data_IF_424521119026
#
_entry.id   IF_424521119026
#
_cell.length_a   1.000
_cell.length_b   1.000
_cell.length_c   1.000
_cell.angle_alpha   90.00
_cell.angle_beta   90.00
_cell.angle_gamma   90.00
#
_symmetry.space_group_name_H-M   'P 1'
#
loop_
_entity.id
_entity.type
_entity.pdbx_description
1 polymer ?
#
# COMPACT_ATOMS: atom_id res chain seq x y z
N UNK A 1 -33.42 9.72 -29.18
CA UNK A 1 -33.09 11.20 -30.48
C UNK A 1 -31.82 10.49 -30.68
N UNK A 2 -32.01 11.22 -31.88
CA UNK A 2 -30.52 10.72 -32.90
C UNK A 2 -29.44 11.38 -32.67
N UNK A 3 -28.00 10.98 -32.53
CA UNK A 3 -26.75 11.35 -32.28
C UNK A 3 -26.24 11.05 -33.28
N UNK A 4 -25.38 12.07 -33.87
CA UNK A 4 -24.65 12.03 -35.25
C UNK A 4 -23.20 12.37 -34.61
N UNK A 5 -22.28 11.69 -34.16
CA UNK A 5 -21.07 11.68 -34.12
C UNK A 5 -19.55 11.42 -35.18
N UNK A 6 -18.35 12.14 -35.17
CA UNK A 6 -17.44 11.72 -36.06
C UNK A 6 -16.51 10.76 -35.25
N UNK A 7 -16.64 10.30 -36.24
CA UNK A 7 -16.21 8.74 -36.04
C UNK A 7 -14.26 8.53 -36.53
N UNK A 8 -13.31 8.96 -35.87
CA UNK A 8 -11.91 8.81 -36.39
C UNK A 8 -11.47 6.94 -36.35
N UNK A 9 -11.27 6.84 -37.41
CA UNK A 9 -10.72 5.42 -37.50
C UNK A 9 -9.15 5.22 -37.55
N UNK A 10 -8.87 5.38 -36.24
CA UNK A 10 -7.25 5.64 -36.33
C UNK A 10 -6.03 4.35 -36.91
N UNK A 11 -6.70 3.90 -37.43
CA UNK A 11 -6.29 2.63 -38.51
C UNK A 11 -6.09 3.42 -39.69
N UNK A 12 -6.83 3.98 -40.07
CA UNK A 12 -7.00 4.65 -41.66
C UNK A 12 -6.53 6.27 -41.67
N UNK A 13 -6.84 6.70 -40.43
CA UNK A 13 -7.13 8.25 -40.30
C UNK A 13 -7.92 8.84 -40.98
N UNK A 14 -9.18 8.33 -41.12
CA UNK A 14 -10.32 8.42 -42.11
C UNK A 14 -11.39 9.06 -40.99
N UNK A 15 -11.83 9.83 -41.39
CA UNK A 15 -13.26 10.36 -39.67
C UNK A 15 -14.16 10.87 -40.93
N UNK A 16 -15.47 9.58 -40.01
CA UNK A 16 -16.57 9.51 -41.13
C UNK A 16 -17.41 9.76 -40.00
N UNK A 17 -19.03 10.99 -40.66
CA UNK A 17 -19.76 11.15 -39.58
C UNK A 17 -20.52 10.07 -40.13
N UNK A 18 -20.82 9.18 -38.43
CA UNK A 18 -22.16 8.40 -38.41
C UNK A 18 -23.21 8.85 -37.36
N UNK A 19 -24.48 8.16 -37.87
CA UNK A 19 -25.47 8.88 -36.84
C UNK A 19 -25.70 7.01 -36.02
N UNK A 20 -26.08 7.02 -34.71
CA UNK A 20 -26.38 6.46 -33.89
C UNK A 20 -27.84 6.94 -32.97
N UNK A 21 -28.22 6.31 -32.32
CA UNK A 21 -28.99 6.60 -30.90
C UNK A 21 -28.39 6.76 -29.65
N UNK A 22 -28.62 8.03 -28.93
CA UNK A 22 -27.95 8.10 -27.87
C UNK A 22 -28.18 7.38 -26.68
N UNK A 23 -29.48 6.37 -26.65
CA UNK A 23 -29.24 4.86 -26.24
C UNK A 23 -28.92 3.85 -26.23
N UNK A 24 -28.16 3.80 -27.51
CA UNK A 24 -27.83 2.70 -28.22
C UNK A 24 -26.51 2.20 -27.12
N UNK A 25 -26.39 1.10 -26.89
CA UNK A 25 -25.45 0.33 -25.91
C UNK A 25 -24.02 0.85 -26.66
N UNK A 26 -22.44 0.93 -26.19
CA UNK A 26 -21.31 1.01 -26.83
C UNK A 26 -20.63 -0.14 -27.41
N UNK A 27 -21.01 -1.41 -26.56
CA UNK A 27 -20.93 -2.33 -27.53
C UNK A 27 -21.38 -2.54 -28.58
N UNK A 28 -22.66 -2.22 -28.98
CA UNK A 28 -23.46 -2.17 -30.25
C UNK A 28 -22.76 -1.11 -31.09
N UNK A 29 -22.43 -0.14 -30.67
CA UNK A 29 -21.93 1.36 -31.32
C UNK A 29 -20.49 0.50 -32.29
N UNK A 30 -19.46 -0.42 -31.46
CA UNK A 30 -18.46 -0.47 -31.84
C UNK A 30 -18.77 -1.49 -33.46
N UNK A 31 -20.04 -2.15 -33.16
CA UNK A 31 -20.41 -3.72 -34.10
C UNK A 31 -20.56 -2.55 -35.24
N UNK A 32 -21.55 -1.72 -35.10
CA UNK A 32 -21.61 -0.71 -36.33
C UNK A 32 -20.36 -0.07 -37.00
N UNK A 33 -19.64 0.28 -36.22
CA UNK A 33 -18.53 1.17 -36.61
C UNK A 33 -17.75 -0.01 -37.45
N UNK A 34 -17.71 -1.28 -36.93
CA UNK A 34 -16.82 -1.93 -37.81
C UNK A 34 -17.72 -2.70 -38.92
N UNK A 35 -18.82 -2.78 -38.79
CA UNK A 35 -19.42 -3.59 -40.06
C UNK A 35 -19.19 -1.88 -41.22
N UNK A 36 -19.48 -0.79 -40.74
CA UNK A 36 -19.48 0.51 -41.78
C UNK A 36 -18.23 0.75 -42.32
N UNK A 37 -17.26 0.11 -41.49
CA UNK A 37 -15.51 0.81 -42.19
C UNK A 37 -14.78 -0.36 -42.52
N UNK A 38 -15.37 -1.28 -42.24
CA UNK A 38 -14.82 -2.87 -42.45
C UNK A 38 -13.03 -3.06 -41.87
N UNK A 39 -12.64 -2.31 -40.71
CA UNK A 39 -11.81 -2.21 -40.24
C UNK A 39 -11.90 -2.06 -38.56
N UNK A 40 -11.04 -3.23 -38.28
CA UNK A 40 -10.81 -3.40 -36.51
C UNK A 40 -11.00 -4.80 -36.22
N UNK A 41 -11.18 -5.14 -35.26
CA UNK A 41 -11.71 -6.57 -34.02
C UNK A 41 -11.68 -6.24 -32.60
N UNK A 42 -11.52 -7.46 -31.84
CA UNK A 42 -12.16 -7.59 -30.57
C UNK A 42 -11.15 -6.62 -30.01
N UNK A 43 -10.22 -6.31 -30.12
CA UNK A 43 -8.99 -5.91 -29.27
C UNK A 43 -9.52 -4.05 -29.39
N UNK A 44 -10.34 -3.72 -30.46
CA UNK A 44 -10.86 -2.12 -30.69
C UNK A 44 -12.03 -1.49 -29.15
N UNK A 45 -11.57 -0.68 -29.41
CA UNK A 45 -12.47 0.32 -28.53
C UNK A 45 -12.73 1.10 -28.96
N UNK A 46 -14.07 2.38 -28.46
CA UNK A 46 -14.57 3.86 -28.73
C UNK A 46 -13.41 4.64 -27.47
N UNK A 47 -12.91 5.36 -28.08
CA UNK A 47 -12.29 6.72 -27.03
C UNK A 47 -12.94 7.93 -27.45
N UNK A 48 -12.42 8.53 -26.48
CA UNK A 48 -13.21 9.82 -26.40
C UNK A 48 -12.17 10.84 -25.87
N UNK A 49 -11.63 11.46 -26.93
CA UNK A 49 -10.46 12.44 -26.48
C UNK A 49 -11.39 13.78 -25.66
N UNK A 50 -10.26 14.21 -24.99
CA UNK A 50 -10.40 15.67 -24.45
C UNK A 50 -11.04 16.65 -25.31
N UNK A 51 -12.26 17.36 -24.97
CA UNK A 51 -12.96 17.99 -25.94
C UNK A 51 -12.57 19.61 -25.18
N UNK A 52 -13.35 20.20 -25.98
CA UNK A 52 -13.58 21.85 -25.28
C UNK A 52 -14.20 22.24 -23.73
N UNK A 53 -15.09 21.38 -24.06
CA UNK A 53 -15.76 21.43 -22.24
C UNK A 53 -15.07 20.47 -21.06
N UNK A 54 -13.55 20.51 -21.53
CA UNK A 54 -12.91 20.09 -20.25
C UNK A 54 -13.40 18.40 -19.45
N UNK A 55 -14.09 17.87 -20.63
CA UNK A 55 -13.73 16.19 -20.24
C UNK A 55 -12.81 15.76 -20.14
N UNK A 56 -12.49 15.05 -19.10
CA UNK A 56 -11.08 13.92 -19.19
C UNK A 56 -11.31 13.28 -20.38
N UNK A 57 -10.30 12.64 -21.13
CA UNK A 57 -10.11 11.77 -21.96
C UNK A 57 -10.77 10.59 -21.68
N UNK A 58 -11.60 9.75 -22.22
CA UNK A 58 -11.82 8.26 -21.52
C UNK A 58 -12.24 7.50 -22.34
N UNK A 59 -12.25 5.83 -21.86
CA UNK A 59 -12.49 4.63 -22.56
C UNK A 59 -14.05 4.62 -22.29
N UNK A 60 -14.76 4.62 -23.71
CA UNK A 60 -16.69 4.43 -23.37
C UNK A 60 -16.07 2.71 -23.03
N UNK A 61 -17.25 2.20 -21.71
CA UNK A 61 -17.29 1.03 -21.61
C UNK A 61 -18.18 0.54 -22.77
N UNK A 62 -18.16 -0.89 -22.88
CA UNK A 62 -19.09 -1.49 -23.80
C UNK A 62 -20.23 -1.67 -22.64
N UNK A 63 -20.43 -1.53 -21.53
CA UNK A 63 -21.75 -1.87 -20.72
C UNK A 63 -22.47 -0.52 -20.83
N UNK A 64 -22.07 0.97 -21.36
CA UNK A 64 -22.90 1.42 -21.21
C UNK A 64 -23.62 2.37 -22.46
N UNK A 65 -24.57 2.89 -22.02
CA UNK A 65 -24.95 3.88 -23.49
C UNK A 65 -23.65 4.70 -23.96
N UNK A 66 -24.15 5.59 -25.05
CA UNK A 66 -23.76 7.13 -25.61
C UNK A 66 -23.61 7.69 -24.61
N UNK A 67 -25.00 7.85 -24.47
CA UNK A 67 -25.70 9.31 -23.40
C UNK A 67 -25.07 8.99 -22.04
N UNK A 68 -25.05 8.24 -21.87
CA UNK A 68 -23.99 8.00 -20.18
C UNK A 68 -22.74 9.37 -20.51
N UNK A 69 -22.18 9.27 -21.39
CA UNK A 69 -21.27 9.93 -21.57
C UNK A 69 -21.51 11.30 -22.15
N UNK A 70 -22.60 12.06 -22.22
CA UNK A 70 -23.08 13.42 -22.32
C UNK A 70 -22.58 13.84 -23.68
N UNK A 71 -22.22 12.69 -24.73
CA UNK A 71 -22.22 12.88 -26.06
C UNK A 71 -23.19 13.90 -27.05
N UNK A 72 -22.62 14.77 -27.50
CA UNK A 72 -23.68 15.63 -28.31
C UNK A 72 -23.37 15.81 -30.17
N UNK A 73 -24.25 16.00 -30.64
CA UNK A 73 -24.21 16.25 -32.45
C UNK A 73 -22.97 17.00 -32.64
N UNK A 74 -21.87 16.15 -33.65
CA UNK A 74 -20.89 16.96 -34.05
C UNK A 74 -19.38 16.31 -33.07
N UNK A 75 -19.70 15.88 -32.18
CA UNK A 75 -18.40 15.60 -31.02
C UNK A 75 -17.34 14.03 -31.18
N UNK A 76 -16.52 14.03 -31.66
CA UNK A 76 -15.26 13.17 -31.99
C UNK A 76 -14.98 12.53 -31.28
N UNK A 77 -14.94 11.10 -31.92
CA UNK A 77 -14.64 10.00 -30.61
C UNK A 77 -14.09 9.04 -31.72
N UNK A 78 -12.85 8.34 -31.37
CA UNK A 78 -11.74 7.85 -31.85
C UNK A 78 -11.64 6.47 -31.86
N UNK A 79 -12.22 5.19 -32.94
CA UNK A 79 -12.18 3.79 -32.98
C UNK A 79 -10.75 3.34 -32.82
N UNK A 80 -9.90 2.97 -32.08
CA UNK A 80 -8.82 2.58 -32.55
C UNK A 80 -8.43 1.21 -31.69
N UNK A 81 -7.55 0.52 -31.04
CA UNK A 81 -6.71 -0.41 -30.77
C UNK A 81 -7.14 0.05 -29.10
N UNK A 82 -7.15 -1.02 -28.00
CA UNK A 82 -7.32 -0.93 -26.76
C UNK A 82 -5.76 -1.41 -26.73
N UNK A 83 -5.03 -2.12 -27.26
CA UNK A 83 -4.23 -2.79 -26.81
C UNK A 83 -2.66 -2.00 -27.71
N UNK A 84 -2.31 -1.45 -26.72
CA UNK A 84 -0.73 -0.74 -27.03
C UNK A 84 0.49 -1.15 -26.11
N UNK A 85 1.73 -1.01 -26.99
CA UNK A 85 3.08 -1.15 -26.50
C UNK A 85 3.37 0.08 -25.45
N UNK A 86 3.62 -0.26 -24.00
CA UNK A 86 3.98 0.70 -23.06
C UNK A 86 5.70 0.77 -22.64
N UNK A 87 6.02 1.47 -22.61
CA UNK A 87 7.47 1.10 -22.04
C UNK A 87 7.74 1.76 -20.13
N UNK A 88 8.06 0.36 -19.65
CA UNK A 88 7.80 0.04 -18.39
C UNK A 88 9.76 -0.02 -17.57
N UNK A 89 10.08 1.12 -16.47
CA UNK A 89 11.65 0.85 -16.05
C UNK A 89 11.10 0.33 -15.01
N UNK A 90 11.82 -0.75 -14.88
CA UNK A 90 11.57 -1.92 -13.63
C UNK A 90 12.70 -1.08 -12.68
N UNK A 91 12.56 -1.96 -11.39
CA UNK A 91 13.09 -1.80 -10.25
C UNK A 91 15.23 -1.89 -10.72
N UNK A 92 15.30 -2.75 -11.15
CA UNK A 92 16.98 -2.57 -11.18
C UNK A 92 17.35 -1.86 -12.32
N UNK A 93 16.33 -0.74 -12.91
CA UNK A 93 16.35 0.38 -14.03
C UNK A 93 16.80 -0.20 -15.36
N UNK A 94 16.38 -1.19 -15.46
CA UNK A 94 15.95 -1.88 -17.39
C UNK A 94 14.93 -1.56 -17.84
N UNK A 95 14.36 -1.23 -19.25
CA UNK A 95 13.35 -0.71 -19.61
C UNK A 95 12.85 -1.85 -20.28
N UNK A 96 11.84 -2.08 -20.39
CA UNK A 96 10.94 -3.34 -21.10
C UNK A 96 9.29 -2.71 -21.82
N UNK A 97 9.57 -3.28 -23.13
CA UNK A 97 8.31 -2.52 -23.88
C UNK A 97 7.03 -3.98 -23.64
N UNK A 98 6.09 -3.58 -23.01
CA UNK A 98 4.71 -4.98 -22.92
C UNK A 98 3.53 -4.03 -23.38
N UNK A 99 2.85 -5.49 -24.01
CA UNK A 99 1.82 -5.20 -24.60
C UNK A 99 0.55 -4.94 -23.66
N UNK A 100 -0.38 -3.98 -23.05
CA UNK A 100 -1.34 -3.73 -22.02
C UNK A 100 -2.66 -3.16 -23.18
N UNK A 101 -3.79 -3.54 -22.82
CA UNK A 101 -5.19 -3.27 -22.92
C UNK A 101 -5.45 -2.05 -21.85
N UNK A 102 -5.44 -0.61 -22.61
CA UNK A 102 -5.16 0.62 -22.47
C UNK A 102 -6.60 0.67 -21.71
N UNK A 103 -7.45 -0.34 -21.77
CA UNK A 103 -8.98 0.32 -21.19
C UNK A 103 -9.14 -0.73 -19.58
N UNK A 104 -8.13 -0.76 -19.43
CA UNK A 104 -7.48 -1.28 -17.63
C UNK A 104 -7.25 -0.17 -16.91
N UNK A 105 -7.69 0.14 -15.93
CA UNK A 105 -6.62 0.81 -14.66
C UNK A 105 -5.33 -0.04 -14.37
N UNK A 106 -5.07 1.26 -14.04
CA UNK A 106 -3.12 1.37 -13.56
C UNK A 106 -2.90 0.00 -12.37
N UNK A 107 -3.88 -0.50 -11.45
CA UNK A 107 -3.66 -1.38 -11.23
C UNK A 107 -3.44 -2.83 -11.46
N UNK A 108 -4.85 -2.93 -12.47
CA UNK A 108 -4.78 -3.87 -13.36
C UNK A 108 -3.12 -4.23 -14.26
N UNK A 109 -2.62 -3.18 -14.89
CA UNK A 109 -1.60 -2.94 -15.50
C UNK A 109 -0.11 -3.00 -14.66
N UNK A 110 -0.49 -2.96 -13.39
CA UNK A 110 0.77 -3.07 -12.28
C UNK A 110 1.04 -4.53 -12.01
N UNK A 111 -0.34 -4.86 -11.26
CA UNK A 111 -0.68 -6.65 -11.48
C UNK A 111 0.01 -7.65 -12.93
N UNK A 112 -0.35 -7.55 -14.34
CA UNK A 112 0.11 -7.74 -15.41
C UNK A 112 1.65 -7.66 -15.58
N UNK A 113 2.19 -6.99 -15.29
CA UNK A 113 3.87 -6.27 -15.04
C UNK A 113 4.57 -6.94 -13.92
N UNK A 114 3.47 -7.16 -12.59
CA UNK A 114 4.35 -7.99 -11.56
C UNK A 114 4.29 -9.58 -11.94
N UNK A 115 3.51 -10.08 -12.65
CA UNK A 115 3.09 -11.87 -13.00
C UNK A 115 4.27 -11.35 -14.31
N UNK A 116 4.46 -10.92 -14.72
CA UNK A 116 5.23 -11.29 -15.94
C UNK A 116 7.21 -11.14 -15.61
N UNK A 117 7.30 -10.45 -14.74
CA UNK A 117 8.56 -10.20 -13.67
C UNK A 117 8.76 -11.17 -12.39
N UNK A 118 7.57 -11.47 -12.53
CA UNK A 118 7.73 -12.67 -10.65
C UNK A 118 7.80 -11.81 -9.51
N UNK A 119 7.02 -10.54 -9.74
CA UNK A 119 7.69 -9.65 -8.72
C UNK A 119 6.20 -9.86 -7.52
N UNK A 120 6.64 -10.67 -6.11
CA UNK A 120 5.72 -10.85 -5.33
C UNK A 120 5.21 -9.60 -4.70
N UNK A 121 4.22 -9.53 -4.13
CA UNK A 121 3.18 -8.46 -3.87
C UNK A 121 2.97 -7.10 -4.76
N UNK A 122 2.92 -7.32 -5.94
CA UNK A 122 2.14 -6.31 -6.80
C UNK A 122 1.46 -5.12 -6.72
N UNK A 123 0.64 -5.27 -6.05
CA UNK A 123 -0.37 -4.68 -4.92
C UNK A 123 0.49 -3.35 -4.14
N UNK A 124 1.63 -3.66 -3.83
CA UNK A 124 2.70 -2.71 -2.71
C UNK A 124 2.92 -1.74 -4.36
N UNK A 125 2.86 -1.81 -5.54
CA UNK A 125 3.64 -1.12 -6.36
C UNK A 125 2.68 0.01 -7.28
N UNK A 126 3.14 0.58 -7.97
CA UNK A 126 2.48 1.29 -8.93
C UNK A 126 3.20 2.49 -9.70
N UNK A 127 2.66 2.77 -10.39
CA UNK A 127 3.17 3.47 -11.71
C UNK A 127 3.75 5.37 -11.25
N UNK A 128 4.66 5.49 -11.78
CA UNK A 128 5.36 6.98 -11.90
C UNK A 128 5.43 7.14 -13.34
N UNK A 129 5.17 8.55 -13.83
CA UNK A 129 5.46 8.70 -15.02
C UNK A 129 6.41 10.13 -14.80
N UNK A 130 7.34 10.86 -15.39
CA UNK A 130 7.79 11.83 -15.30
C UNK A 130 6.88 13.19 -16.09
N UNK A 131 6.62 13.98 -15.24
CA UNK A 131 5.47 14.83 -15.87
C UNK A 131 6.66 16.22 -16.26
N UNK A 132 6.17 16.63 -17.56
CA UNK A 132 7.18 17.84 -18.45
C UNK A 132 6.65 18.72 -17.78
N UNK A 133 6.67 19.61 -16.81
CA UNK A 133 6.56 20.95 -16.34
C UNK A 133 7.65 22.07 -16.90
N UNK A 134 7.56 22.98 -17.23
CA UNK A 134 8.07 24.10 -17.28
C UNK A 134 8.84 25.06 -16.36
N UNK A 135 9.03 24.77 -14.82
CA UNK A 135 9.91 24.63 -13.93
C UNK A 135 10.37 23.05 -13.91
N UNK A 136 10.62 22.11 -14.68
CA UNK A 136 11.45 20.91 -14.64
C UNK A 136 10.53 19.75 -14.39
N UNK A 137 11.04 18.71 -14.90
CA UNK A 137 10.66 17.38 -14.45
C UNK A 137 9.71 16.96 -13.12
N UNK A 138 8.90 16.39 -13.06
CA UNK A 138 8.01 16.02 -11.56
C UNK A 138 7.54 14.77 -11.78
N UNK A 139 8.13 14.10 -10.44
CA UNK A 139 7.55 11.91 -10.73
C UNK A 139 6.70 12.33 -10.20
N UNK A 140 5.30 12.06 -10.83
CA UNK A 140 4.06 12.38 -10.48
C UNK A 140 3.64 10.92 -10.46
N UNK A 141 2.56 10.16 -9.37
CA UNK A 141 1.92 8.94 -9.46
C UNK A 141 0.93 9.15 -10.04
N UNK A 142 0.74 7.69 -10.60
CA UNK A 142 -0.88 7.56 -11.28
C UNK A 142 -2.03 7.19 -10.57
N UNK A 143 -3.11 7.24 -10.64
CA UNK A 143 -4.03 6.89 -10.04
C UNK A 143 -4.28 5.52 -10.58
N UNK A 144 -4.28 4.61 -9.41
CA UNK A 144 -4.68 3.15 -9.34
C UNK A 144 -5.94 2.84 -10.29
N UNK A 145 -6.97 3.74 -10.00
CA UNK A 145 -8.23 3.27 -10.52
C UNK A 145 -8.77 3.89 -11.91
N UNK A 146 -7.67 4.47 -12.27
CA UNK A 146 -7.67 4.94 -13.58
C UNK A 146 -7.10 4.38 -14.48
N UNK A 147 -7.50 4.58 -15.77
CA UNK A 147 -6.34 4.53 -16.88
C UNK A 147 -5.60 5.17 -17.22
N UNK A 148 -4.44 4.95 -17.85
CA UNK A 148 -3.68 5.84 -18.04
C UNK A 148 -3.82 7.39 -18.63
N UNK A 149 -4.50 6.75 -19.76
CA UNK A 149 -5.23 7.95 -20.82
C UNK A 149 -5.95 8.86 -19.96
N UNK A 150 -6.78 8.40 -19.34
CA UNK A 150 -8.07 9.35 -18.71
C UNK A 150 -7.42 10.37 -17.53
N UNK A 151 -6.29 9.94 -17.79
CA UNK A 151 -5.07 10.68 -16.67
C UNK A 151 -4.15 12.15 -17.54
N UNK A 152 -4.78 12.07 -18.54
CA UNK A 152 -4.03 13.38 -19.63
C UNK A 152 -2.47 12.46 -19.29
N UNK A 153 -2.18 11.58 -19.40
CA UNK A 153 -0.70 10.78 -19.47
C UNK A 153 -0.49 10.16 -20.95
N UNK A 154 0.16 10.73 -21.81
CA UNK A 154 0.27 10.09 -23.16
C UNK A 154 1.52 8.74 -22.90
N UNK A 155 1.06 8.20 -24.04
CA UNK A 155 1.40 6.46 -23.34
C UNK A 155 2.59 6.27 -24.61
N UNK A 156 3.50 7.59 -25.18
CA UNK A 156 4.51 7.36 -25.14
C UNK A 156 5.95 7.44 -24.25
N UNK A 157 5.17 7.70 -23.17
CA UNK A 157 5.91 8.04 -21.81
C UNK A 157 6.61 6.78 -21.38
N UNK A 158 8.17 6.77 -20.71
CA UNK A 158 8.48 5.87 -19.48
C UNK A 158 7.79 5.83 -18.33
N UNK A 159 7.34 5.37 -18.33
CA UNK A 159 6.59 4.81 -16.65
C UNK A 159 7.43 3.82 -15.80
N UNK A 160 7.57 4.43 -14.46
CA UNK A 160 8.52 4.15 -13.94
C UNK A 160 7.82 3.30 -12.51
N UNK A 161 8.02 1.87 -12.61
CA UNK A 161 7.56 1.00 -11.47
C UNK A 161 8.40 1.21 -10.10
N UNK A 162 7.37 1.43 -9.07
CA UNK A 162 7.87 1.89 -7.98
C UNK A 162 7.20 1.54 -6.65
N UNK A 163 7.69 1.46 -5.92
CA UNK A 163 7.02 0.76 -4.12
C UNK A 163 5.94 1.96 -3.85
N UNK A 164 5.05 1.65 -4.07
CA UNK A 164 4.03 2.79 -3.10
C UNK A 164 3.40 2.58 -1.59
N UNK A 165 2.95 1.46 -1.32
CA UNK A 165 2.53 1.07 -0.04
C UNK A 165 3.75 0.36 0.56
N UNK A 166 4.09 0.46 1.83
CA UNK A 166 4.70 -0.19 2.49
C UNK A 166 4.13 -1.06 3.24
N UNK A 167 3.76 -2.20 3.23
CA UNK A 167 2.55 -3.32 3.99
C UNK A 167 3.39 -4.39 4.69
N UNK A 168 3.71 -5.48 3.76
CA UNK A 168 4.41 -6.68 3.78
C UNK A 168 5.94 -6.69 3.52
N UNK A 169 6.45 -5.79 4.50
CA UNK A 169 7.95 -5.51 4.41
C UNK A 169 8.93 -6.76 5.08
N UNK A 170 8.05 -7.81 4.74
CA UNK A 170 8.58 -9.35 5.76
C UNK A 170 9.88 -9.95 4.86
N UNK A 171 10.66 -9.57 4.55
CA UNK A 171 11.98 -10.02 3.97
C UNK A 171 13.35 -9.18 4.17
N UNK A 172 13.90 -8.78 5.53
CA UNK A 172 14.93 -8.74 5.81
C UNK A 172 16.19 -9.81 6.84
N UNK A 173 16.96 -10.66 5.35
CA UNK A 173 18.00 -11.13 5.49
C UNK A 173 19.09 -10.98 5.82
N UNK A 174 19.89 -10.94 6.58
CA UNK A 174 21.20 -11.03 6.33
C UNK A 174 21.80 -12.20 5.42
N UNK A 175 21.58 -13.25 4.66
CA UNK A 175 21.52 -13.84 4.07
C UNK A 175 21.64 -13.58 2.44
N UNK A 176 21.41 -11.65 2.17
CA UNK A 176 21.30 -11.38 1.33
C UNK A 176 21.97 -10.02 1.25
N UNK A 177 23.38 -9.64 1.54
CA UNK A 177 24.13 -8.59 1.65
C UNK A 177 23.44 -7.43 0.89
N UNK A 178 23.76 -7.75 -0.57
CA UNK A 178 23.50 -6.90 -1.64
C UNK A 178 21.58 -6.11 -1.15
N UNK A 179 20.65 -7.07 -1.27
CA UNK A 179 19.19 -6.43 -1.44
C UNK A 179 19.15 -5.65 0.61
N UNK A 180 19.78 -5.94 1.43
CA UNK A 180 20.03 -5.38 2.77
C UNK A 180 20.84 -4.10 2.28
N UNK A 181 21.77 -4.20 1.27
CA UNK A 181 22.51 -2.77 1.10
C UNK A 181 21.87 -1.53 0.38
N UNK A 182 20.75 -1.79 -0.72
CA UNK A 182 20.25 -1.16 -1.00
C UNK A 182 19.68 -0.41 -0.45
N UNK A 183 18.60 -1.73 0.31
CA UNK A 183 17.50 -0.80 1.15
C UNK A 183 17.93 0.02 1.99
N UNK A 184 19.34 -0.28 2.23
CA UNK A 184 19.94 0.95 3.69
C UNK A 184 20.67 2.07 2.72
N UNK A 185 21.09 1.90 1.52
CA UNK A 185 21.28 3.26 0.81
C UNK A 185 19.60 4.32 0.62
N UNK A 186 18.92 3.60 0.56
CA UNK A 186 17.24 4.16 0.18
C UNK A 186 16.74 4.84 1.19
N UNK A 187 17.03 4.38 2.88
CA UNK A 187 16.40 4.48 3.89
C UNK A 187 16.76 5.80 3.76
N UNK A 188 18.73 5.76 4.26
CA UNK A 188 19.51 6.67 4.22
C UNK A 188 19.03 8.09 3.84
N UNK A 189 19.06 8.21 2.59
CA UNK A 189 18.89 8.87 1.51
C UNK A 189 17.43 9.60 1.54
N UNK A 190 16.51 8.45 2.00
CA UNK A 190 15.00 9.20 2.32
C UNK A 190 15.34 10.15 3.80
N UNK A 191 16.03 9.94 4.70
CA UNK A 191 16.22 10.50 6.34
C UNK A 191 16.98 11.69 6.05
N UNK A 192 18.01 11.80 5.58
CA UNK A 192 18.84 12.54 5.17
C UNK A 192 18.41 13.53 4.41
N UNK A 193 17.34 13.63 3.14
CA UNK A 193 17.17 14.30 2.52
C UNK A 193 15.76 14.86 2.99
N UNK A 194 15.24 14.59 4.02
CA UNK A 194 14.15 15.22 4.80
C UNK A 194 13.13 14.52 4.64
N UNK A 195 12.78 13.29 3.47
CA UNK A 195 11.82 12.93 2.93
C UNK A 195 10.76 11.99 3.84
N UNK A 196 11.87 11.64 4.46
CA UNK A 196 11.22 10.85 5.81
C UNK A 196 11.57 11.48 6.98
N UNK A 197 10.52 11.61 8.00
CA UNK A 197 10.18 12.53 9.08
C UNK A 197 11.04 11.60 10.70
N UNK A 198 11.78 11.46 11.10
CA UNK A 198 12.49 11.37 12.29
C UNK A 198 12.66 12.13 13.20
N UNK A 199 12.02 11.25 14.44
CA UNK A 199 11.96 12.28 15.84
C UNK A 199 13.84 12.56 16.43
N UNK A 200 13.92 13.41 16.93
CA UNK A 200 15.54 14.32 17.28
C UNK A 200 16.64 12.88 17.99
N UNK A 201 15.42 12.10 18.78
CA UNK A 201 16.17 10.89 19.75
C UNK A 201 16.64 9.61 19.13
N UNK A 202 15.81 9.57 17.92
CA UNK A 202 15.81 8.62 17.08
C UNK A 202 16.79 8.76 15.97
N UNK A 203 16.90 9.67 15.21
CA UNK A 203 18.02 10.33 14.28
C UNK A 203 19.69 10.04 14.85
N UNK A 204 20.05 10.50 16.30
CA UNK A 204 21.47 10.27 16.55
C UNK A 204 21.74 9.04 16.33
N UNK A 205 20.89 7.46 17.43
CA UNK A 205 21.45 6.25 16.90
C UNK A 205 21.16 6.12 14.94
N UNK A 206 20.51 6.25 14.57
CA UNK A 206 20.14 6.26 13.14
C UNK A 206 21.77 6.86 12.54
N UNK A 207 21.88 7.53 12.61
CA UNK A 207 23.54 8.69 12.54
C UNK A 207 24.99 7.82 12.78
N UNK A 208 24.25 7.18 14.29
CA UNK A 208 25.76 6.66 14.51
C UNK A 208 25.52 5.02 14.08
N UNK A 209 25.25 4.27 13.59
CA UNK A 209 24.72 2.89 12.89
C UNK A 209 25.51 3.63 11.13
N UNK A 210 25.03 4.77 10.89
CA UNK A 210 25.19 4.90 9.58
C UNK A 210 26.71 5.50 9.56
N UNK A 211 27.54 5.94 10.74
CA UNK A 211 28.43 5.69 10.94
C UNK A 211 29.71 4.74 11.50
N UNK A 212 29.00 3.90 11.59
CA UNK A 212 29.31 2.75 12.03
C UNK A 212 29.83 1.91 10.55
N UNK A 213 28.57 2.08 9.43
CA UNK A 213 29.08 1.75 8.23
C UNK A 213 29.89 2.26 7.40
N UNK A 214 30.55 3.31 7.81
CA UNK A 214 30.95 4.23 6.70
C UNK A 214 32.01 4.26 7.34
N UNK A 215 32.22 4.96 8.38
CA UNK A 215 33.71 5.13 8.94
C UNK A 215 34.15 3.70 10.20
N UNK A 216 33.68 2.99 10.05
CA UNK A 216 33.69 1.50 10.98
C UNK A 216 33.80 1.80 12.06
N UNK A 217 34.93 1.12 13.07
CA UNK A 217 34.57 1.05 14.59
C UNK A 217 34.91 2.70 14.94
N UNK A 218 34.43 2.62 16.21
CA UNK A 218 34.60 4.45 17.18
C UNK A 218 35.82 4.03 17.47
N UNK A 219 36.73 5.21 17.46
CA UNK A 219 38.13 5.01 18.17
C UNK A 219 37.98 6.36 18.57
N UNK A 220 38.23 6.41 20.12
CA UNK A 220 37.69 7.81 21.16
C UNK A 220 39.19 9.00 20.37
N UNK A 221 40.26 8.07 20.14
CA UNK A 221 41.39 9.17 20.12
C UNK A 221 41.01 9.73 18.81
N UNK A 222 40.61 9.04 17.56
CA UNK A 222 40.04 9.50 16.18
C UNK A 222 38.82 10.44 16.34
N UNK A 223 38.31 9.98 16.65
CA UNK A 223 36.80 10.28 16.35
C UNK A 223 36.39 11.30 17.20
N UNK A 224 37.06 12.83 17.59
CA UNK A 224 36.88 13.60 18.42
C UNK A 224 36.48 14.55 18.03
N UNK A 225 35.16 15.02 18.31
CA UNK A 225 34.53 16.33 17.19
C UNK A 225 35.10 17.40 17.57
N UNK A 226 35.20 18.23 16.15
CA UNK A 226 34.35 17.92 15.39
C UNK A 226 35.40 16.69 14.33
N UNK A 227 34.15 15.85 13.91
CA UNK A 227 35.03 14.61 13.22
C UNK A 227 33.49 14.51 12.09
N UNK A 228 32.62 14.34 12.60
CA UNK A 228 31.39 13.62 11.36
C UNK A 228 31.16 15.18 10.62
N UNK A 229 31.07 14.97 9.22
CA UNK A 229 30.38 15.93 8.37
C UNK A 229 28.99 15.77 8.21
N UNK A 230 28.15 16.61 9.23
CA UNK A 230 27.28 16.41 9.48
C UNK A 230 25.85 16.14 8.61
N UNK A 231 26.28 17.17 7.68
CA UNK A 231 25.11 16.65 6.02
C UNK A 231 25.15 15.29 6.17
N UNK A 232 25.87 14.50 5.88
CA UNK A 232 26.03 13.36 5.43
C UNK A 232 25.47 12.32 6.43
N UNK A 233 24.83 12.59 7.59
CA UNK A 233 24.00 12.06 8.38
C UNK A 233 22.65 12.04 9.05
N UNK A 234 22.52 13.54 8.99
CA UNK A 234 21.30 14.25 9.51
C UNK A 234 20.61 15.09 8.41
N UNK A 235 19.49 15.14 8.71
CA UNK A 235 18.49 16.36 8.07
C UNK A 235 18.45 17.71 8.08
N UNK A 236 18.61 18.77 6.67
CA UNK A 236 18.65 19.98 6.88
C UNK A 236 18.41 20.67 8.41
N UNK A 237 17.26 20.23 8.85
CA UNK A 237 16.14 21.13 9.86
C UNK A 237 16.98 20.67 11.01
N UNK A 238 18.62 19.43 11.31
CA UNK A 238 18.64 19.15 12.52
C UNK A 238 20.31 19.37 12.42
N UNK A 239 20.59 20.30 11.15
CA UNK A 239 22.05 20.84 11.32
C UNK A 239 22.32 21.68 11.82
N UNK A 240 21.52 22.54 12.53
CA UNK A 240 21.75 23.66 13.52
C UNK A 240 21.90 23.19 15.22
N UNK A 241 21.28 22.11 15.32
CA UNK A 241 21.35 21.89 16.75
C UNK A 241 22.72 21.86 17.45
N UNK A 242 23.11 22.38 18.24
CA UNK A 242 24.19 21.90 19.40
C UNK A 242 23.76 20.84 20.01
N UNK A 243 25.36 20.39 20.04
CA UNK A 243 26.08 19.29 20.53
C UNK A 243 25.34 18.07 20.06
N UNK A 244 24.34 18.15 18.62
CA UNK A 244 23.87 16.58 18.19
C UNK A 244 25.43 15.73 17.69
N UNK A 245 26.40 15.99 17.26
CA UNK A 245 27.36 15.35 17.03
C UNK A 245 27.99 14.64 18.01
N UNK A 246 27.70 14.99 19.71
CA UNK A 246 28.16 14.43 20.75
C UNK A 246 27.15 13.61 21.21
N UNK A 247 26.17 13.68 20.73
CA UNK A 247 24.98 12.53 21.08
C UNK A 247 24.92 11.29 20.38
N UNK A 248 25.45 11.80 18.79
CA UNK A 248 25.94 10.79 17.49
C UNK A 248 27.02 10.07 18.02
N UNK A 249 27.87 10.72 18.62
CA UNK A 249 28.88 9.71 18.96
C UNK A 249 29.24 9.06 20.27
N UNK A 250 28.38 9.52 20.99
CA UNK A 250 27.99 8.46 22.44
C UNK A 250 27.67 7.35 22.08
N UNK A 251 26.60 7.00 21.28
CA UNK A 251 25.72 6.05 20.47
C UNK A 251 26.49 5.16 19.72
N UNK A 252 27.54 5.87 18.92
CA UNK A 252 28.13 5.24 17.93
C UNK A 252 29.62 4.41 18.53
N UNK A 253 29.73 4.89 19.91
CA UNK A 253 30.64 4.08 20.99
C UNK A 253 30.07 2.86 21.32
N UNK A 254 28.45 2.78 22.03
CA UNK A 254 28.17 1.19 22.14
C UNK A 254 27.95 0.13 20.81
N UNK A 255 28.47 0.86 19.56
CA UNK A 255 28.67 -0.29 18.07
C UNK A 255 29.64 -1.05 18.22
N UNK A 256 30.41 -0.89 19.47
CA UNK A 256 31.98 -1.81 18.91
C UNK A 256 31.59 -2.99 19.23
N UNK A 257 32.55 -3.74 17.87
CA UNK A 257 32.02 -5.22 17.50
C UNK A 257 30.74 -5.60 16.81
N UNK A 258 29.95 -4.07 16.23
CA UNK A 258 29.19 -4.74 14.95
C UNK A 258 29.74 -4.52 13.61
N UNK A 259 29.55 -5.50 13.51
CA UNK A 259 30.23 -5.76 11.76
C UNK A 259 29.48 -4.50 10.70
N UNK A 260 29.61 -4.05 9.83
CA UNK A 260 28.85 -3.20 8.72
C UNK A 260 27.33 -4.22 8.21
N UNK A 261 27.37 -5.52 8.03
CA UNK A 261 26.30 -5.84 7.97
C UNK A 261 24.98 -6.03 9.24
N UNK A 262 26.17 -6.46 9.83
CA UNK A 262 24.77 -5.98 11.12
C UNK A 262 24.19 -4.51 11.53
N UNK A 263 25.53 -3.49 11.40
CA UNK A 263 24.88 -2.34 11.55
C UNK A 263 23.79 -1.80 10.12
N UNK A 264 23.96 -2.49 9.21
CA UNK A 264 23.22 -2.05 7.88
C UNK A 264 21.40 -2.91 8.25
N UNK A 265 21.66 -3.72 8.92
CA UNK A 265 20.60 -4.86 9.34
C UNK A 265 19.80 -4.12 10.74
N UNK A 266 20.50 -3.40 11.39
CA UNK A 266 19.96 -3.08 12.66
C UNK A 266 19.48 -1.50 12.11
N UNK A 267 20.20 -1.02 11.16
CA UNK A 267 19.76 0.45 10.63
C UNK A 267 18.31 0.40 10.30
N UNK A 268 18.09 -0.88 9.66
CA UNK A 268 16.57 -0.83 8.80
C UNK A 268 16.02 -1.37 10.16
N UNK A 269 16.10 -2.39 10.96
CA UNK A 269 15.49 -2.93 12.00
C UNK A 269 14.50 -1.30 12.65
N UNK A 270 15.57 -0.25 12.74
CA UNK A 270 15.54 0.91 13.77
C UNK A 270 14.31 1.27 12.75
N UNK A 271 14.61 1.89 11.31
CA UNK A 271 13.67 2.54 10.34
C UNK A 271 12.18 2.02 10.52
N UNK A 272 12.41 0.68 10.37
CA UNK A 272 10.81 0.04 10.59
C UNK A 272 10.33 0.18 12.05
N UNK A 273 11.00 0.31 13.13
CA UNK A 273 10.40 0.44 14.33
C UNK A 273 9.67 1.95 14.61
N UNK A 274 10.04 3.04 13.64
CA UNK A 274 9.48 4.09 13.58
C UNK A 274 8.03 3.95 13.15
N UNK A 275 7.32 4.46 14.10
CA UNK A 275 5.70 5.44 14.03
C UNK A 275 5.59 5.64 12.47
N UNK A 276 7.02 6.64 11.91
CA UNK A 276 6.92 7.40 10.92
C UNK A 276 7.36 6.08 9.71
N UNK A 277 7.35 4.75 9.80
CA UNK A 277 7.87 4.15 8.49
C UNK A 277 7.38 3.44 7.41
N UNK A 278 7.24 4.15 6.05
CA UNK A 278 6.77 4.04 4.84
C UNK A 278 5.43 5.12 5.13
N UNK A 279 6.04 6.39 5.92
CA UNK A 279 4.76 7.00 5.52
C UNK A 279 5.27 8.33 4.54
N UNK A 280 4.34 8.72 3.71
CA UNK A 280 4.11 9.71 2.83
C UNK A 280 3.26 10.57 3.39
N UNK A 281 4.31 11.99 3.35
CA UNK A 281 3.65 13.39 4.06
C UNK A 281 2.92 14.15 2.79
N UNK A 282 2.41 15.11 3.22
CA UNK A 282 1.51 16.06 2.30
C UNK A 282 0.73 17.15 3.43
N UNK A 283 1.62 18.48 2.33
CA UNK A 283 1.53 19.65 3.37
C UNK A 283 0.05 19.95 3.40
N UNK A 284 -0.88 20.45 4.54
CA UNK A 284 -1.93 20.82 4.14
C UNK A 284 -2.42 21.88 5.29
N UNK A 285 -3.50 22.62 5.23
CA UNK A 285 -3.71 23.39 6.32
C UNK A 285 -5.22 22.99 6.95
N UNK A 286 -5.00 22.87 8.24
CA UNK A 286 -6.02 22.28 8.78
C UNK A 286 -7.55 23.43 9.47
N UNK A 287 -8.90 22.94 8.78
CA UNK A 287 -9.65 23.66 9.12
C UNK A 287 -10.62 22.34 10.26
N UNK A 288 -10.77 22.60 11.58
CA UNK A 288 -11.64 22.21 12.71
C UNK A 288 -12.78 22.95 12.56
N UNK A 289 -14.03 21.82 12.97
CA UNK A 289 -15.34 22.70 13.20
C UNK A 289 -15.67 23.72 14.24
N UNK A 290 -16.24 24.79 13.92
CA UNK A 290 -16.15 26.04 14.74
C UNK A 290 -14.99 26.88 14.48
N UNK A 291 -13.94 26.39 14.14
CA UNK A 291 -12.43 27.70 14.11
C UNK A 291 -12.98 28.36 13.01
N UNK A 292 -13.51 29.42 13.08
CA UNK A 292 -13.30 30.93 12.29
C UNK A 292 -12.23 31.26 11.63
N UNK A 293 -11.37 30.68 12.37
CA UNK A 293 -9.89 31.09 12.12
C UNK A 293 -9.60 31.90 10.16
N UNK A 294 -8.89 33.18 10.28
CA UNK A 294 -8.97 34.09 8.82
C UNK A 294 -7.94 33.20 8.30
N UNK A 295 -7.07 32.14 9.45
CA UNK A 295 -5.96 32.11 8.62
C UNK A 295 -5.51 30.26 9.29
N UNK A 296 -6.12 29.02 8.45
CA UNK A 296 -5.95 27.92 9.33
C UNK A 296 -4.36 27.66 9.33
N UNK A 297 -3.97 26.54 10.29
CA UNK A 297 -2.70 26.26 10.81
C UNK A 297 -2.32 25.59 9.58
N UNK A 298 -1.03 25.73 9.62
CA UNK A 298 -0.40 24.49 8.46
C UNK A 298 0.28 23.41 8.78
N UNK A 299 -0.14 22.00 8.63
CA UNK A 299 0.14 20.64 9.15
C UNK A 299 0.67 20.31 7.75
N UNK A 300 1.18 19.18 8.40
CA UNK A 300 2.58 18.06 7.25
C UNK A 300 0.85 16.46 7.99
N UNK A 301 0.36 16.52 7.25
CA UNK A 301 -0.58 15.11 7.16
C UNK A 301 0.35 14.29 6.49
N UNK A 302 0.68 13.00 7.44
CA UNK A 302 1.84 11.52 6.67
C UNK A 302 0.18 10.38 7.04
N UNK A 303 0.62 9.60 6.18
CA UNK A 303 -0.28 8.14 5.72
C UNK A 303 0.19 7.52 5.58
N UNK A 304 0.64 6.21 7.01
CA UNK A 304 0.96 5.06 7.01
C UNK A 304 0.17 4.00 6.56
N UNK A 305 0.75 2.52 6.79
CA UNK A 305 0.03 1.36 6.41
C UNK A 305 -1.22 1.55 8.14
N UNK A 306 -0.38 1.80 8.66
CA UNK A 306 -1.20 1.29 10.06
C UNK A 306 -2.21 2.73 10.86
N UNK A 307 -1.58 3.95 10.37
CA UNK A 307 -2.27 5.17 11.27
C UNK A 307 -1.99 6.22 9.99
N UNK A 308 -2.77 7.33 10.62
CA UNK A 308 -3.21 8.78 9.80
C UNK A 308 -2.19 10.03 11.08
N UNK A 309 -1.16 10.74 10.78
CA UNK A 309 -0.66 11.47 11.85
C UNK A 309 -0.53 12.84 11.10
N UNK A 310 -0.84 13.83 12.39
CA UNK A 310 -0.58 15.07 11.92
C UNK A 310 0.57 15.50 12.74
N UNK A 311 1.34 16.42 11.83
CA UNK A 311 2.73 16.78 11.97
C UNK A 311 2.83 18.51 12.15
N UNK A 312 3.88 18.99 12.88
CA UNK A 312 4.30 20.23 12.52
C UNK A 312 5.17 20.84 11.30
N UNK A 313 5.00 21.48 10.31
CA UNK A 313 5.58 21.42 9.55
C UNK A 313 7.36 21.71 9.56
N UNK A 314 7.51 22.20 10.63
CA UNK A 314 8.64 22.52 10.77
C UNK A 314 9.75 21.87 11.41
N UNK A 315 9.49 21.43 12.59
CA UNK A 315 10.03 20.58 13.83
C UNK A 315 9.53 19.03 13.35
N UNK A 316 8.89 18.70 12.45
CA UNK A 316 8.22 17.47 11.90
C UNK A 316 7.68 16.56 13.46
N UNK A 317 7.25 17.16 14.47
CA UNK A 317 6.90 16.54 15.59
C UNK A 317 5.40 16.19 15.63
N UNK A 318 5.25 14.98 15.91
CA UNK A 318 3.47 14.20 15.82
C UNK A 318 2.89 14.92 17.20
N UNK A 319 1.74 16.07 16.68
CA UNK A 319 0.57 16.01 17.13
C UNK A 319 -0.14 15.58 17.24
N UNK A 320 -0.87 14.30 16.36
CA UNK A 320 -2.14 13.99 16.60
C UNK A 320 -1.83 12.36 15.59
N UNK A 321 -2.44 11.25 16.37
CA UNK A 321 -2.01 9.94 15.54
C UNK A 321 -3.35 9.63 15.62
N UNK A 322 -3.66 8.65 14.57
CA UNK A 322 -4.96 7.63 14.63
C UNK A 322 -4.57 6.67 13.79
N UNK A 323 -5.16 5.28 14.37
CA UNK A 323 -5.33 4.04 13.52
C UNK A 323 -6.03 4.32 12.51
N UNK A 324 -5.60 3.82 11.32
CA UNK A 324 -6.01 3.84 9.68
C UNK A 324 -7.33 3.13 9.93
N UNK A 325 -7.26 2.36 10.70
CA UNK A 325 -8.44 1.25 10.65
C UNK A 325 -9.77 1.90 11.65
N UNK A 326 -9.40 3.25 12.08
CA UNK A 326 -10.29 4.48 12.91
C UNK A 326 -10.88 4.79 11.99
N UNK A 327 -10.74 5.39 10.75
CA UNK A 327 -10.93 6.06 9.81
C UNK A 327 -12.35 5.90 8.97
N UNK A 328 -13.36 5.42 9.21
CA UNK A 328 -14.80 5.65 9.24
C UNK A 328 -14.99 5.52 7.40
N UNK A 329 -14.30 7.08 7.49
CA UNK A 329 -14.74 7.55 5.38
C UNK A 329 -13.73 8.99 5.59
N UNK A 330 -13.50 8.97 4.12
CA UNK A 330 -12.97 10.28 3.68
C UNK A 330 -13.65 10.65 2.21
N UNK A 331 -13.37 12.10 1.82
CA UNK A 331 -13.79 12.68 0.62
C UNK A 331 -13.14 13.51 0.47
N UNK A 332 -12.54 13.49 -0.80
CA UNK A 332 -11.93 14.76 -1.41
C UNK A 332 -13.26 15.17 -2.18
N UNK A 333 -12.66 16.56 -2.09
CA UNK A 333 -13.95 17.58 -2.75
C UNK A 333 -13.50 17.64 -4.41
N UNK A 334 -14.83 17.94 -5.26
CA UNK A 334 -14.77 17.73 -6.30
C UNK A 334 -13.97 18.87 -7.23
N UNK A 335 -13.45 19.86 -6.32
CA UNK A 335 -12.19 20.69 -6.44
C UNK A 335 -11.12 20.35 -6.55
N UNK A 336 -10.97 19.52 -5.82
CA UNK A 336 -9.46 19.07 -5.48
C UNK A 336 -8.22 19.75 -4.64
N UNK A 337 -9.51 20.73 -4.11
CA UNK A 337 -8.93 21.57 -3.19
C UNK A 337 -9.08 20.91 -1.31
N UNK A 338 -9.47 20.27 -1.25
CA UNK A 338 -9.75 19.95 0.37
C UNK A 338 -9.97 18.27 0.82
N UNK A 339 -9.56 17.95 1.25
CA UNK A 339 -9.71 16.34 1.99
C UNK A 339 -10.77 16.63 3.13
N UNK A 340 -11.36 15.32 3.23
CA UNK A 340 -12.21 15.61 4.74
C UNK A 340 -12.09 14.09 5.16
N UNK A 341 -11.84 14.43 6.54
CA UNK A 341 -11.33 12.83 7.27
C UNK A 341 -12.91 12.30 8.18
N UNK A 342 -13.48 12.02 8.84
CA UNK A 342 -14.28 11.00 9.67
C UNK A 342 -13.83 10.08 10.22
N UNK A 343 -13.75 9.75 11.40
CA UNK A 343 -12.93 8.85 12.35
C UNK A 343 -14.72 8.34 13.39
N UNK A 344 -15.35 8.56 12.59
CA UNK A 344 -16.51 7.88 13.19
C UNK A 344 -16.85 8.66 15.30
N UNK A 345 -17.14 7.65 15.49
CA UNK A 345 -17.16 7.85 16.93
C UNK A 345 -16.11 7.93 17.97
N UNK A 346 -14.70 7.93 17.26
CA UNK A 346 -13.51 7.68 17.54
C UNK A 346 -13.03 9.43 17.55
N UNK A 347 -13.99 10.55 17.20
CA UNK A 347 -13.64 11.93 17.43
C UNK A 347 -15.02 12.45 17.40
N UNK A 348 -15.23 13.45 18.32
CA UNK A 348 -16.51 13.94 17.96
C UNK A 348 -16.68 15.18 16.42
N UNK A 349 -15.59 15.30 16.07
CA UNK A 349 -15.48 16.08 14.25
C UNK A 349 -15.05 15.84 13.77
N UNK A 350 -15.49 15.87 12.45
CA UNK A 350 -14.45 15.51 11.30
C UNK A 350 -13.34 16.35 10.69
N UNK A 351 -12.77 16.60 10.35
CA UNK A 351 -11.12 17.20 9.85
C UNK A 351 -11.16 17.54 8.83
N UNK A 352 -11.26 18.80 8.18
CA UNK A 352 -11.29 19.17 6.45
C UNK A 352 -9.29 19.89 6.46
N UNK A 353 -8.96 19.27 5.43
CA UNK A 353 -7.72 19.73 5.12
C UNK A 353 -7.67 20.25 3.78
N UNK A 354 -7.67 21.33 3.90
CA UNK A 354 -7.23 22.35 2.53
C UNK A 354 -5.74 22.02 2.10
N UNK A 355 -5.86 21.41 0.56
CA UNK A 355 -4.46 20.90 -0.15
C UNK A 355 -4.61 20.76 -1.28
N UNK A 356 -3.98 20.73 -2.59
CA UNK A 356 -3.84 20.87 -3.93
C UNK A 356 -3.62 19.22 -4.67
N UNK A 357 -3.69 18.43 -3.22
CA UNK A 357 -3.34 16.75 -3.61
C UNK A 357 -4.26 16.02 -2.72
N UNK A 358 -5.58 16.41 -2.73
CA UNK A 358 -6.44 15.83 -2.53
C UNK A 358 -7.13 14.36 -2.69
N UNK A 359 -6.78 14.59 -4.21
CA UNK A 359 -6.94 13.35 -4.94
C UNK A 359 -5.56 11.75 -4.51
N UNK A 360 -4.30 12.94 -4.42
CA UNK A 360 -3.54 11.90 -3.99
C UNK A 360 -3.46 11.27 -2.45
N UNK A 361 -3.83 12.06 -1.73
CA UNK A 361 -4.26 11.41 -0.16
C UNK A 361 -5.58 10.30 -0.26
N UNK A 362 -6.67 10.82 -0.97
CA UNK A 362 -7.72 9.31 -1.61
C UNK A 362 -7.08 8.66 -1.72
N UNK A 363 -6.33 8.52 -3.02
CA UNK A 363 -6.06 7.61 -3.97
C UNK A 363 -4.82 6.63 -2.72
N UNK A 364 -4.08 7.51 -1.90
CA UNK A 364 -3.23 6.58 -1.30
C UNK A 364 -3.81 5.48 -0.01
N UNK A 365 -4.87 6.24 0.40
CA UNK A 365 -6.04 6.43 1.71
C UNK A 365 -6.43 4.90 1.22
N UNK A 366 -6.96 4.66 0.04
CA UNK A 366 -7.75 3.94 -0.79
C UNK A 366 -6.81 2.28 -0.41
N UNK A 367 -5.62 2.73 -1.24
CA UNK A 367 -5.01 1.81 -1.36
C UNK A 367 -4.38 0.83 -0.31
N UNK A 368 -4.24 1.68 0.47
CA UNK A 368 -4.08 1.13 1.91
C UNK A 368 -4.96 0.09 2.75
N UNK A 369 -6.07 0.92 2.44
CA UNK A 369 -7.46 0.21 3.12
C UNK A 369 -7.94 -1.25 1.87
N UNK A 370 -7.41 -0.90 1.20
CA UNK A 370 -7.76 -2.20 -0.06
C UNK A 370 -6.76 -3.23 0.17
N UNK A 371 -5.40 -2.94 0.48
CA UNK A 371 -4.20 -3.99 0.77
C UNK A 371 -4.80 -4.50 2.10
N UNK A 372 -4.98 -3.81 3.31
CA UNK A 372 -5.39 -4.27 4.44
C UNK A 372 -6.84 -5.28 4.19
N UNK A 373 -7.75 -5.17 4.03
CA UNK A 373 -9.04 -5.72 3.45
C UNK A 373 -9.07 -6.92 2.59
N UNK A 374 -7.69 -6.76 1.48
CA UNK A 374 -7.15 -8.46 0.83
C UNK A 374 -6.72 -9.46 1.86
N UNK A 375 -5.88 -8.64 2.78
CA UNK A 375 -4.84 -9.29 3.60
C UNK A 375 -5.55 -10.16 4.79
N UNK A 376 -6.64 -9.43 5.35
CA UNK A 376 -7.97 -9.79 6.11
C UNK A 376 -8.39 -11.45 5.37
N UNK A 377 -9.10 -11.02 4.36
CA UNK A 377 -9.52 -11.94 3.39
C UNK A 377 -8.88 -13.36 3.48
N UNK A 378 -7.62 -12.98 2.52
CA UNK A 378 -6.77 -14.06 2.14
C UNK A 378 -6.35 -14.81 3.55
N UNK A 379 -6.35 -14.03 4.86
CA UNK A 379 -6.15 -14.71 6.07
C UNK A 379 -7.38 -15.36 6.41
N UNK A 380 -8.25 -15.04 6.54
CA UNK A 380 -9.27 -15.89 6.53
C UNK A 380 -9.67 -16.74 5.70
N UNK A 381 -9.75 -17.28 4.70
CA UNK A 381 -9.37 -17.84 3.90
C UNK A 381 -8.62 -19.17 4.26
N UNK A 382 -7.28 -18.89 4.64
CA UNK A 382 -6.11 -19.55 5.05
C UNK A 382 -6.65 -20.43 6.55
N UNK A 383 -7.55 -19.98 6.92
CA UNK A 383 -8.14 -20.32 8.30
C UNK A 383 -9.21 -21.67 7.66
N UNK A 384 -10.12 -21.30 6.81
CA UNK A 384 -11.19 -22.14 6.17
C UNK A 384 -10.58 -22.69 5.42
N UNK A 385 -9.61 -23.21 4.80
CA UNK A 385 -8.89 -24.54 3.90
C UNK A 385 -8.10 -24.79 5.36
N UNK A 386 -7.59 -24.84 5.69
CA UNK A 386 -6.95 -25.35 7.11
C UNK A 386 -8.12 -25.96 7.92
N UNK A 387 -9.26 -25.76 8.02
CA UNK A 387 -10.41 -26.08 8.46
C UNK A 387 -11.12 -27.35 7.86
N UNK A 388 -11.20 -27.39 6.60
CA UNK A 388 -11.67 -27.89 5.40
C UNK A 388 -10.41 -29.18 4.90
N UNK A 389 -9.00 -28.85 5.41
CA UNK A 389 -7.87 -30.23 5.41
C UNK A 389 -8.03 -30.29 6.27
N UNK A 390 -8.55 -30.44 7.53
CA UNK A 390 -8.71 -31.00 8.50
C UNK A 390 -10.15 -31.59 8.82
N UNK A 391 -11.07 -31.02 8.21
CA UNK A 391 -12.15 -32.27 7.92
C UNK A 391 -12.33 -33.17 7.02
N UNK A 392 -11.34 -33.30 5.77
CA UNK A 392 -10.85 -33.95 4.68
C UNK A 392 -10.11 -35.40 5.48
N UNK A 393 -9.41 -34.95 6.32
CA UNK A 393 -8.21 -36.15 6.67
C UNK A 393 -8.89 -36.90 7.45
N UNK A 394 -10.26 -36.89 8.10
CA UNK A 394 -10.68 -37.53 9.35
C UNK A 394 -11.77 -38.34 9.00
N UNK A 395 -12.07 -38.85 7.68
CA UNK A 395 -12.67 -40.00 7.48
C UNK A 395 -12.14 -40.48 6.35
N UNK A 396 -11.46 -41.01 6.42
CA UNK A 396 -11.23 -43.19 5.68
C UNK A 396 -10.34 -43.72 6.41
N UNK A 397 -10.75 -44.56 7.66
CA UNK A 397 -10.36 -45.93 7.83
C UNK A 397 -12.22 -46.16 7.71
N UNK A 398 -12.06 -46.94 7.07
CA UNK A 398 -13.02 -48.12 6.88
C UNK A 398 -12.75 -49.77 7.39
N UNK A 399 -12.63 -49.85 8.56
CA UNK A 399 -12.53 -51.06 9.16
C UNK A 399 -13.76 -52.34 8.65
N UNK A 400 -12.92 -52.93 7.60
CA UNK A 400 -13.83 -54.17 7.20
C UNK A 400 -13.58 -55.22 8.40
N UNK A 401 -14.27 -55.45 9.52
CA UNK A 401 -14.14 -57.05 10.25
C UNK A 401 -14.00 -57.75 9.35
N UNK A 402 -12.73 -58.84 10.03
CA UNK A 402 -12.58 -60.40 9.51
C UNK A 402 -12.96 -60.80 10.79
N UNK A 403 -13.91 -61.88 11.11
CA UNK A 403 -14.02 -62.91 11.71
C UNK A 403 -12.97 -63.76 11.61
N UNK A 404 -11.78 -64.40 12.48
CA UNK A 404 -11.06 -65.74 12.56
C UNK A 404 -11.98 -66.37 13.52
N UNK A 405 -12.84 -67.69 12.90
CA UNK A 405 -12.94 -68.74 13.67
C UNK A 405 -11.97 -69.40 13.94
N UNK A 406 -11.30 -69.76 15.52
CA UNK A 406 -10.36 -71.08 15.73
C UNK A 406 -11.10 -71.67 16.74
N UNK A 407 -11.65 -73.04 16.39
CA UNK A 407 -12.13 -74.09 17.09
C UNK A 407 -11.17 -74.83 18.19
N UNK A 408 -11.83 -74.98 19.75
CA UNK A 408 -11.64 -76.00 20.89
C UNK A 408 -10.21 -75.92 21.00
N UNK A 409 -9.38 -76.04 22.35
CA UNK A 409 -10.64 -77.58 23.57
C UNK A 409 -9.79 -76.92 24.96
N UNK A 410 -11.14 -76.96 26.18
CA UNK A 410 -11.15 -77.78 27.20
C UNK A 410 -10.02 -77.60 28.26
N UNK A 411 -10.00 -76.69 28.84
CA UNK A 411 -9.95 -77.27 30.57
C UNK A 411 -10.12 -75.79 31.63
N UNK A 412 -10.59 -76.68 33.03
CA UNK A 412 -11.14 -75.94 33.89
C UNK A 412 -11.15 -77.35 34.93
N UNK A 413 -10.53 -77.26 36.52
CA UNK A 413 -11.03 -77.23 37.64
C UNK A 413 -10.38 -76.06 38.68
N UNK A 414 -11.64 -75.19 39.21
CA UNK A 414 -10.96 -75.47 40.77
C UNK A 414 -9.89 -74.30 41.53
N UNK A 415 -10.23 -73.38 42.34
CA UNK A 415 -10.75 -73.38 43.51
C UNK A 415 -10.91 -72.36 44.81
N UNK A 416 -11.76 -71.78 45.53
CA UNK A 416 -12.34 -70.57 46.35
C UNK A 416 -11.44 -70.96 47.61
N UNK A 417 -11.84 -70.29 48.70
CA UNK A 417 -12.10 -68.89 49.50
C UNK A 417 -11.33 -68.09 50.29
N UNK A 418 -11.53 -67.27 50.99
CA UNK A 418 -11.13 -66.25 52.22
C UNK A 418 -10.60 -65.07 52.04
N UNK A 419 -10.95 -63.89 52.64
CA UNK A 419 -11.68 -63.59 53.93
C UNK A 419 -11.61 -61.88 53.75
N UNK A 420 -12.40 -61.53 53.68
CA UNK A 420 -13.83 -60.31 55.19
C UNK A 420 -12.77 -59.65 55.35
N UNK A 421 -14.03 -58.56 55.75
CA UNK A 421 -13.92 -57.23 56.76
C UNK A 421 -13.23 -56.13 56.42
N UNK A 422 -13.34 -54.69 57.16
CA UNK A 422 -14.67 -54.59 57.87
C UNK A 422 -14.69 -52.71 57.56
N UNK A 423 -15.53 -51.65 57.08
CA UNK A 423 -16.31 -50.73 57.35
C UNK A 423 -15.64 -49.82 58.25
N UNK A 424 -16.40 -48.85 58.65
CA UNK A 424 -16.78 -47.54 59.20
C UNK A 424 -16.07 -46.15 59.64
N UNK A 425 -16.53 -45.17 59.34
CA UNK A 425 -16.78 -43.54 60.08
C UNK A 425 -15.60 -42.58 58.85
N UNK A 426 -16.43 -41.34 58.98
CA UNK A 426 -17.55 -40.81 60.12
C UNK A 426 -17.13 -39.06 59.72
N UNK A 427 -17.25 -38.29 59.51
CA UNK A 427 -18.00 -36.57 60.09
C UNK A 427 -17.14 -35.76 59.71
N UNK A 428 -18.03 -34.81 59.18
CA UNK A 428 -17.24 -33.02 58.89
C UNK A 428 -17.25 -32.41 59.95
N UNK A 429 -16.92 -31.32 60.62
CA UNK A 429 -17.80 -30.13 59.74
C UNK A 429 -16.75 -28.73 59.81
N UNK A 430 -17.06 -27.73 59.21
CA UNK A 430 -17.26 -26.24 59.75
C UNK A 430 -16.31 -26.12 59.93
N UNK A 431 -16.06 -24.17 60.34
CA UNK A 431 -16.40 -23.30 60.18
C UNK A 431 -15.46 -21.59 60.05
N UNK A 432 -15.82 -20.40 59.55
CA UNK A 432 -15.96 -19.34 59.93
C UNK A 432 -14.24 -19.05 59.67
N UNK A 433 -13.95 -17.59 58.35
CA UNK A 433 -14.68 -16.05 58.42
C UNK A 433 -13.44 -15.65 59.62
N UNK A 434 -12.74 -14.94 59.29
CA UNK A 434 -12.62 -13.51 59.87
C UNK A 434 -12.47 -12.47 58.71
N UNK A 435 -12.53 -11.16 58.79
CA UNK A 435 -12.92 -9.82 57.98
C UNK A 435 -12.07 -9.02 58.96
N UNK A 436 -11.74 -7.81 58.29
CA UNK A 436 -11.51 -6.36 58.72
C UNK A 436 -9.97 -6.02 59.67
N UNK A 437 -9.43 -5.12 59.39
CA UNK A 437 -9.95 -3.97 59.01
C UNK A 437 -8.92 -3.00 59.38
N UNK A 438 -8.65 -1.63 57.91
CA UNK A 438 -8.75 -0.67 57.52
C UNK A 438 -7.44 -0.04 58.99
N UNK A 439 -6.23 1.11 57.89
CA UNK A 439 -6.21 2.16 58.28
C UNK A 439 -5.90 3.16 57.03
#
# INVERSE_FOLDING_TARGET
MSLNLKVLVEPTGQTKKMKFTADMGVGEAIVTIREKTEVGGADFGLFMPANLRETNPKWLKDNRTLAAYGLENDDEVHYRKKHKAIRVKLLDGTVKVMLFDLTLPVVDIVNMVGEKIDLANAEEYSLQWENPLPAGPRLDWLQPNKCIEEQNVKTDNVFLLKKKYFYSDANISLDDPMGLHLLFVQATDAIISGLHPVMPAEVCALAALHAQVTEGRFNPEKHVPPYLELKKYLPPALLKEKGIEKDIMKEWRKLVGTTESNAKFKYIQLCRSLKTWGITTFHCRLTERGAKAKKPPKILLGVTRDSVLFMNVETKAIDRTWELRKLRRWAASDTGKSLTLDFGNHENDYFILMTEESDAISSLLSGYIDIILKARRDAARIVDDNNEAVATEETLIQRKGMAYATTTSIFSPSMNPYASGDSSGGAAPASSFFRTNTG
#
